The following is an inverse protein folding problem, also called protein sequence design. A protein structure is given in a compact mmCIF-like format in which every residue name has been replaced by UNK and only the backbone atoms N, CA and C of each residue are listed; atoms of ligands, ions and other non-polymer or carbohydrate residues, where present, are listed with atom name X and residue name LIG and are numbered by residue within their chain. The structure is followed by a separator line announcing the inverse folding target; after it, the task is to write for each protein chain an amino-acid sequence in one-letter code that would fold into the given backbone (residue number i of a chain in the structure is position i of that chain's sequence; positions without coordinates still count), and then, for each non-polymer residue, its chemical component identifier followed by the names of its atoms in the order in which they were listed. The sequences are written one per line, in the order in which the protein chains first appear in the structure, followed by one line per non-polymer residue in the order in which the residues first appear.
data_IF_751390991684
#
_entry.id   IF_751390991684
#
_cell.length_a   1.000
_cell.length_b   1.000
_cell.length_c   1.000
_cell.angle_alpha   90.00
_cell.angle_beta   90.00
_cell.angle_gamma   90.00
#
_symmetry.space_group_name_H-M   'P 1'
#
loop_
_entity.id
_entity.type
_entity.pdbx_description
1 polymer ?
#
# COMPACT_ATOMS: atom_id res chain seq x y z
N UNK A 1 3.47 34.60 -33.81
CA UNK A 1 2.32 33.49 -32.70
C UNK A 1 3.41 32.71 -31.90
N UNK A 2 3.84 33.54 -30.59
CA UNK A 2 3.92 32.81 -29.36
C UNK A 2 3.42 31.45 -28.88
N UNK A 3 3.92 29.93 -29.20
CA UNK A 3 3.09 29.10 -28.59
C UNK A 3 3.44 29.14 -27.19
N UNK A 4 2.74 29.03 -26.29
CA UNK A 4 3.11 29.47 -24.51
C UNK A 4 2.41 27.87 -24.40
N UNK A 5 3.60 27.13 -23.91
CA UNK A 5 3.84 25.90 -23.35
C UNK A 5 2.82 26.63 -21.97
N UNK A 6 1.50 25.31 -21.55
CA UNK A 6 1.19 25.49 -20.46
C UNK A 6 2.23 25.01 -19.98
N UNK A 7 2.25 25.07 -18.36
CA UNK A 7 3.23 24.67 -17.63
C UNK A 7 2.59 23.47 -16.95
N UNK A 8 2.37 22.67 -17.03
CA UNK A 8 1.80 21.11 -16.66
C UNK A 8 2.24 21.45 -14.96
N UNK A 9 1.61 21.66 -13.88
CA UNK A 9 1.79 21.91 -12.79
C UNK A 9 2.27 20.38 -12.26
N UNK A 10 3.79 20.28 -12.02
CA UNK A 10 4.73 19.37 -11.46
C UNK A 10 4.44 18.96 -10.18
N UNK A 11 3.58 17.90 -10.34
CA UNK A 11 3.28 17.33 -8.42
C UNK A 11 4.17 16.00 -8.08
N UNK A 12 5.08 17.14 -7.14
CA UNK A 12 6.43 16.17 -6.30
C UNK A 12 5.95 14.71 -6.23
N UNK A 13 6.33 13.40 -7.06
CA UNK A 13 6.07 12.10 -6.86
C UNK A 13 6.51 11.37 -5.26
N UNK A 14 5.52 10.99 -4.52
CA UNK A 14 5.30 11.01 -3.02
C UNK A 14 5.49 9.60 -3.08
N UNK A 15 6.15 8.57 -2.87
CA UNK A 15 6.09 7.12 -2.47
C UNK A 15 5.00 6.69 -1.69
N UNK A 16 4.28 5.70 -2.01
CA UNK A 16 3.42 5.12 -1.36
C UNK A 16 3.46 4.62 0.32
N UNK A 17 4.75 4.25 0.52
CA UNK A 17 4.34 4.29 1.66
C UNK A 17 5.29 5.16 2.24
N UNK A 18 5.30 6.47 2.11
CA UNK A 18 5.36 7.89 2.21
C UNK A 18 3.89 8.39 2.74
N UNK A 19 2.81 7.90 1.58
CA UNK A 19 1.71 8.29 1.89
C UNK A 19 0.79 7.83 2.52
N UNK A 20 0.61 6.50 2.69
CA UNK A 20 -0.01 5.88 4.18
C UNK A 20 0.65 6.48 5.11
N UNK A 21 1.84 6.52 5.25
CA UNK A 21 2.45 7.30 6.86
C UNK A 21 1.65 8.61 6.89
N UNK A 22 1.38 9.38 5.90
CA UNK A 22 1.18 10.77 6.08
C UNK A 22 -0.37 10.63 6.14
N UNK A 23 -1.43 9.84 5.19
CA UNK A 23 -2.57 9.73 5.75
C UNK A 23 -2.87 9.37 7.33
N UNK A 24 -1.94 8.09 7.85
CA UNK A 24 -2.11 7.26 9.08
C UNK A 24 -2.23 8.40 9.82
N UNK A 25 -1.30 8.93 9.72
CA UNK A 25 -0.70 10.49 10.99
C UNK A 25 -2.05 11.84 11.11
N UNK A 26 -2.56 11.85 9.61
CA UNK A 26 -3.79 12.95 9.21
C UNK A 26 -5.02 12.46 10.20
N UNK A 27 -5.20 11.24 10.36
CA UNK A 27 -6.67 10.31 10.51
C UNK A 27 -6.33 10.46 12.18
N UNK A 28 -4.95 10.08 12.63
CA UNK A 28 -4.62 10.46 14.00
C UNK A 28 -4.93 11.39 14.62
N UNK A 29 -4.24 12.84 13.82
CA UNK A 29 -4.49 13.86 13.80
C UNK A 29 -6.18 14.34 14.56
N UNK A 30 -6.70 13.58 13.43
CA UNK A 30 -8.14 14.17 13.02
C UNK A 30 -9.18 13.64 14.45
N UNK A 31 -8.60 12.21 15.15
CA UNK A 31 -8.99 11.62 16.16
C UNK A 31 -8.58 12.12 17.29
N UNK A 32 -7.73 12.79 17.50
CA UNK A 32 -7.52 13.99 18.30
C UNK A 32 -7.49 15.04 19.34
N UNK A 33 -8.20 15.38 17.46
CA UNK A 33 -8.70 17.10 17.95
C UNK A 33 -10.64 16.83 17.84
N UNK A 34 -11.50 15.53 17.86
CA UNK A 34 -12.42 15.08 18.11
C UNK A 34 -12.19 14.43 19.90
N UNK A 35 -11.74 14.31 20.39
CA UNK A 35 -11.76 13.62 21.44
C UNK A 35 -11.31 14.19 22.86
N UNK A 36 -11.52 15.78 22.68
CA UNK A 36 -11.65 16.92 23.90
C UNK A 36 -13.38 17.00 24.42
N UNK A 37 -13.38 16.66 26.10
CA UNK A 37 -15.02 16.12 26.47
C UNK A 37 -15.36 17.82 26.72
N UNK A 38 -16.60 17.71 26.40
CA UNK A 38 -17.54 19.31 26.37
C UNK A 38 -17.70 19.66 28.10
N UNK A 39 -17.01 20.74 28.35
CA UNK A 39 -17.93 20.72 30.28
C UNK A 39 -18.96 21.73 29.66
N UNK A 40 -19.87 20.96 30.54
CA UNK A 40 -21.38 21.62 30.70
C UNK A 40 -21.26 22.34 31.37
N UNK A 41 -21.84 23.82 30.96
CA UNK A 41 -22.50 24.23 32.47
C UNK A 41 -23.51 25.97 31.28
N UNK A 42 -24.90 25.37 31.72
CA UNK A 42 -25.48 26.33 31.06
C UNK A 42 -25.86 27.44 31.81
N UNK A 43 -26.66 28.69 30.90
CA UNK A 43 -27.83 29.14 31.19
C UNK A 43 -27.91 30.77 32.14
N UNK A 44 -28.11 31.67 31.66
CA UNK A 44 -28.87 32.92 32.52
C UNK A 44 -28.49 33.51 33.80
N UNK A 45 -28.47 34.79 33.90
CA UNK A 45 -28.75 36.28 33.21
C UNK A 45 -28.69 37.30 34.56
N UNK A 46 -28.59 38.58 34.35
CA UNK A 46 -28.83 39.38 34.35
C UNK A 46 -28.17 39.74 36.27
N UNK A 47 -27.93 41.16 36.10
CA UNK A 47 -28.10 42.19 36.46
C UNK A 47 -27.17 43.24 37.93
N UNK A 48 -26.44 44.15 37.37
CA UNK A 48 -25.72 45.62 39.17
C UNK A 48 -24.38 44.77 39.53
N UNK A 49 -23.68 45.95 38.93
CA UNK A 49 -23.75 47.23 38.95
C UNK A 49 -22.48 47.76 40.47
N UNK A 50 -21.44 48.99 39.95
CA UNK A 50 -20.80 49.96 40.45
C UNK A 50 -19.83 49.07 41.49
N UNK A 51 -18.69 49.94 41.72
CA UNK A 51 -17.86 51.04 40.81
C UNK A 51 -16.53 51.09 41.24
N UNK A 52 -15.39 51.59 40.06
CA UNK A 52 -14.47 52.45 40.46
C UNK A 52 -13.09 52.03 41.46
N UNK A 53 -11.59 51.87 40.57
CA UNK A 53 -11.30 53.33 39.91
C UNK A 53 -9.96 52.49 39.07
N UNK A 54 -9.91 53.63 37.93
CA UNK A 54 -8.90 54.66 37.31
C UNK A 54 -7.02 53.42 37.17
N UNK A 55 -6.55 54.27 36.14
CA UNK A 55 -5.98 54.45 34.92
C UNK A 55 -4.81 54.51 34.46
N UNK A 56 -4.32 54.09 33.51
CA UNK A 56 -3.01 54.84 32.87
C UNK A 56 -1.96 54.53 33.01
N UNK A 57 -0.40 54.62 32.19
CA UNK A 57 0.93 54.36 32.48
C UNK A 57 1.10 55.92 32.10
N UNK A 58 2.51 55.15 32.16
CA UNK A 58 4.36 55.58 32.76
C UNK A 58 4.82 57.41 32.26
N UNK A 59 5.98 57.41 32.92
CA UNK A 59 7.23 56.84 33.16
C UNK A 59 8.24 57.08 33.85
N UNK A 60 9.46 56.57 33.95
CA UNK A 60 10.85 56.96 34.19
C UNK A 60 11.69 56.41 35.33
N UNK A 61 12.41 56.28 35.91
CA UNK A 61 13.43 55.93 35.41
C UNK A 61 14.87 55.73 36.05
N UNK A 62 16.36 55.27 36.11
CA UNK A 62 17.32 55.53 36.69
C UNK A 62 18.01 54.43 37.54
N UNK A 63 19.19 53.49 37.03
CA UNK A 63 20.67 54.09 37.56
C UNK A 63 20.81 52.34 38.14
N UNK A 64 22.27 51.65 38.04
CA UNK A 64 23.43 50.93 37.79
C UNK A 64 23.57 50.06 38.81
N UNK A 65 24.59 48.80 38.91
CA UNK A 65 25.47 48.53 37.80
C UNK A 65 26.46 46.46 38.71
N UNK A 66 26.84 46.53 37.58
CA UNK A 66 26.89 44.61 37.27
C UNK A 66 28.02 44.13 38.29
N UNK A 67 28.51 42.42 38.02
CA UNK A 67 28.81 41.93 36.73
C UNK A 67 28.27 40.16 36.07
N UNK A 68 28.02 39.53 36.03
CA UNK A 68 28.19 38.14 35.41
C UNK A 68 27.97 37.73 34.06
N UNK A 69 29.37 36.89 33.66
CA UNK A 69 29.41 36.85 32.40
C UNK A 69 28.59 35.90 31.34
N UNK A 70 28.95 37.19 30.06
CA UNK A 70 28.49 36.83 28.81
C UNK A 70 28.30 35.25 28.48
N UNK A 71 27.72 35.34 27.75
CA UNK A 71 27.26 33.70 26.57
C UNK A 71 26.77 34.44 25.04
N UNK A 72 27.50 34.22 24.46
CA UNK A 72 27.17 34.52 23.16
C UNK A 72 26.38 33.56 22.20
N UNK A 73 25.28 34.39 21.45
CA UNK A 73 24.12 33.54 20.52
C UNK A 73 24.85 32.02 19.80
N UNK A 74 23.95 31.29 19.60
CA UNK A 74 25.04 30.55 18.91
C UNK A 74 25.18 30.78 17.09
N UNK A 75 25.78 30.47 16.35
CA UNK A 75 26.33 31.09 15.77
C UNK A 75 25.24 30.24 14.08
N UNK A 76 24.87 31.06 13.12
CA UNK A 76 23.82 30.39 12.30
C UNK A 76 24.57 29.58 11.62
N UNK A 77 23.50 28.72 10.83
CA UNK A 77 23.65 27.23 10.08
C UNK A 77 24.66 27.85 8.73
N UNK A 78 24.17 29.22 8.19
CA UNK A 78 25.58 29.93 7.29
C UNK A 78 27.05 29.85 7.50
N UNK A 79 26.72 30.34 8.91
CA UNK A 79 28.48 30.72 9.33
C UNK A 79 29.11 29.12 9.95
N UNK A 80 27.93 28.33 10.60
CA UNK A 80 28.43 26.66 10.42
C UNK A 80 28.97 26.16 8.86
N UNK A 81 28.02 26.14 8.17
CA UNK A 81 28.89 25.41 6.77
C UNK A 81 29.57 26.05 6.09
N UNK A 82 29.95 27.48 6.13
CA UNK A 82 31.46 28.56 5.71
C UNK A 82 32.67 27.41 7.06
N UNK A 83 32.66 27.48 8.22
CA UNK A 83 33.46 27.07 9.37
C UNK A 83 33.60 25.28 8.43
N UNK A 84 32.24 24.87 8.47
CA UNK A 84 33.23 23.51 7.91
C UNK A 84 33.41 23.41 6.79
N UNK A 85 33.09 23.80 5.80
CA UNK A 85 34.10 24.31 4.62
C UNK A 85 35.58 24.96 4.71
N UNK A 86 35.58 25.32 5.92
CA UNK A 86 37.09 25.72 5.62
C UNK A 86 38.11 24.98 6.95
N UNK A 87 37.24 23.86 7.76
CA UNK A 87 38.12 22.69 8.28
C UNK A 87 38.00 21.70 7.21
N UNK A 88 37.73 21.59 6.26
CA UNK A 88 37.83 20.66 5.38
C UNK A 88 39.33 20.65 4.79
N UNK A 89 40.16 19.22 4.83
CA UNK A 89 41.25 19.23 3.60
C UNK A 89 41.46 20.01 2.30
N UNK A 90 41.89 20.91 2.40
CA UNK A 90 42.31 21.05 0.87
C UNK A 90 42.77 19.60 -0.46
N UNK A 91 41.57 19.26 -0.73
CA UNK A 91 41.66 17.85 -1.54
C UNK A 91 42.24 17.86 -2.52
N UNK A 92 43.75 17.48 -2.44
CA UNK A 92 45.04 17.35 -3.52
C UNK A 92 44.81 17.15 -4.77
N UNK A 93 45.33 17.60 -5.79
CA UNK A 93 45.17 16.95 -7.44
C UNK A 93 45.02 15.82 -7.15
N UNK A 94 46.00 15.32 -6.90
CA UNK A 94 46.27 13.88 -6.90
C UNK A 94 45.41 13.30 -6.12
N UNK A 95 44.54 13.49 -5.36
CA UNK A 95 43.68 12.82 -4.48
C UNK A 95 42.14 12.88 -5.41
N UNK A 96 41.82 14.24 -6.03
CA UNK A 96 40.96 13.83 -7.06
C UNK A 96 40.75 12.97 -8.01
N UNK A 97 41.60 13.06 -8.79
CA UNK A 97 41.90 12.09 -9.82
C UNK A 97 41.85 10.87 -9.10
N UNK A 98 42.67 10.62 -8.13
CA UNK A 98 42.24 8.82 -7.86
C UNK A 98 40.49 9.39 -7.50
N UNK A 99 40.36 9.73 -6.87
CA UNK A 99 38.63 9.61 -6.74
C UNK A 99 37.88 9.66 -8.01
N UNK A 100 37.97 10.14 -9.10
CA UNK A 100 37.62 9.96 -10.38
C UNK A 100 37.93 8.81 -11.05
N UNK A 101 39.24 8.23 -10.97
CA UNK A 101 39.55 6.85 -11.39
C UNK A 101 38.66 6.28 -10.66
N UNK A 102 38.31 5.72 -9.27
CA UNK A 102 38.03 5.25 -8.23
C UNK A 102 36.21 5.63 -8.99
N UNK A 103 35.76 6.32 -9.44
CA UNK A 103 34.51 6.41 -9.59
C UNK A 103 34.34 5.92 -11.45
N UNK A 104 35.13 6.34 -11.91
CA UNK A 104 35.08 5.84 -13.77
C UNK A 104 35.19 4.04 -13.66
N UNK A 105 35.79 3.43 -12.82
CA UNK A 105 36.09 1.78 -12.18
C UNK A 105 34.79 1.55 -11.60
N UNK A 106 34.30 2.28 -10.82
CA UNK A 106 32.32 1.97 -10.27
C UNK A 106 32.09 1.47 -11.38
N UNK A 107 31.80 2.83 -12.18
CA UNK A 107 30.59 2.72 -13.21
C UNK A 107 30.83 2.26 -14.53
N UNK A 108 32.01 1.93 -15.12
CA UNK A 108 32.27 0.55 -15.82
C UNK A 108 31.90 -0.47 -15.26
N UNK A 109 32.25 -1.41 -14.01
CA UNK A 109 31.57 -2.13 -13.22
C UNK A 109 30.59 -2.37 -13.19
N UNK A 110 29.01 -1.07 -13.22
CA UNK A 110 28.14 -1.27 -13.21
C UNK A 110 27.18 -1.41 -13.91
N UNK A 111 27.98 -1.13 -15.46
CA UNK A 111 27.38 -0.73 -16.67
C UNK A 111 27.86 -1.58 -17.66
N UNK A 112 29.20 -2.98 -17.05
CA UNK A 112 29.57 -3.79 -17.66
C UNK A 112 28.91 -4.89 -16.87
N UNK A 113 27.52 -5.22 -17.74
CA UNK A 113 26.66 -6.29 -17.09
C UNK A 113 26.79 -7.08 -15.32
N UNK A 114 25.52 -6.46 -14.41
CA UNK A 114 25.34 -6.67 -13.72
C UNK A 114 25.66 -8.35 -13.74
N UNK A 115 26.46 -8.54 -12.77
CA UNK A 115 26.70 -10.01 -12.95
C UNK A 115 25.15 -11.30 -12.31
N UNK A 116 25.57 -12.42 -13.04
CA UNK A 116 24.42 -13.13 -13.13
C UNK A 116 24.30 -13.76 -11.42
N UNK A 117 23.64 -13.01 -10.42
CA UNK A 117 23.41 -13.10 -9.00
C UNK A 117 22.55 -14.10 -9.40
N UNK A 118 22.43 -15.09 -8.00
CA UNK A 118 21.30 -16.03 -7.59
C UNK A 118 20.31 -15.37 -7.42
N UNK A 119 18.75 -15.60 -7.72
CA UNK A 119 17.76 -15.39 -6.96
C UNK A 119 17.79 -15.21 -5.66
N UNK A 120 18.46 -15.93 -5.05
CA UNK A 120 18.44 -15.55 -3.50
C UNK A 120 19.60 -14.71 -3.05
N UNK A 121 20.69 -14.00 -4.02
CA UNK A 121 21.86 -13.17 -3.33
C UNK A 121 20.74 -11.90 -4.37
N UNK A 122 19.90 -11.86 -4.98
CA UNK A 122 19.37 -10.68 -5.41
C UNK A 122 18.14 -10.81 -4.77
N UNK A 123 17.25 -11.57 -3.71
CA UNK A 123 16.81 -11.46 -2.82
C UNK A 123 16.65 -11.07 -1.37
N UNK A 124 17.79 -10.15 -0.84
CA UNK A 124 18.58 -9.74 0.24
C UNK A 124 18.39 -10.59 1.27
N UNK A 125 17.91 -11.67 1.05
CA UNK A 125 17.96 -12.71 2.37
C UNK A 125 16.39 -12.43 2.71
N UNK A 126 15.70 -12.18 1.56
CA UNK A 126 13.93 -11.22 2.55
C UNK A 126 13.58 -12.19 2.57
N UNK A 127 12.72 -13.53 3.13
CA UNK A 127 11.86 -14.09 3.01
C UNK A 127 10.56 -14.19 3.68
N UNK A 128 9.62 -13.97 3.20
CA UNK A 128 8.40 -13.98 3.48
C UNK A 128 7.69 -14.78 4.12
N UNK A 129 7.65 -15.21 5.51
CA UNK A 129 6.95 -15.77 6.28
C UNK A 129 5.57 -16.05 6.60
N UNK A 130 4.94 -14.92 7.03
CA UNK A 130 3.46 -14.42 7.27
C UNK A 130 2.68 -14.23 5.92
N UNK A 131 1.29 -14.72 5.82
CA UNK A 131 0.46 -15.00 4.77
C UNK A 131 0.25 -13.23 4.77
N UNK A 132 -0.47 -12.90 3.56
CA UNK A 132 -0.57 -11.54 2.55
C UNK A 132 -1.54 -11.23 4.24
N UNK A 133 -1.52 -10.01 4.70
CA UNK A 133 -2.78 -9.49 5.17
C UNK A 133 -4.29 -9.24 4.48
N UNK A 134 -4.64 -10.00 4.16
CA UNK A 134 -6.32 -9.54 3.75
C UNK A 134 -7.34 -9.31 4.74
N UNK A 135 -8.70 -8.95 4.56
CA UNK A 135 -9.78 -8.22 5.01
C UNK A 135 -10.30 -9.51 4.70
N UNK A 136 -10.35 -10.65 4.06
CA UNK A 136 -11.44 -11.65 3.83
C UNK A 136 -11.46 -12.74 4.39
N UNK A 137 -12.59 -12.81 5.22
CA UNK A 137 -12.99 -13.51 6.09
C UNK A 137 -14.76 -14.50 5.68
N UNK A 138 -14.49 -16.09 5.76
CA UNK A 138 -15.50 -16.56 5.00
C UNK A 138 -16.91 -16.43 6.11
N UNK A 139 -18.13 -16.37 5.63
CA UNK A 139 -19.34 -15.92 6.05
C UNK A 139 -19.43 -17.19 7.01
N UNK A 140 -20.47 -16.74 8.55
CA UNK A 140 -20.20 -17.11 9.62
C UNK A 140 -20.69 -19.12 9.83
N UNK A 141 -21.77 -19.37 8.82
CA UNK A 141 -22.19 -20.64 8.41
C UNK A 141 -20.87 -21.50 8.01
N UNK A 142 -19.76 -21.09 7.16
CA UNK A 142 -18.89 -21.82 6.97
C UNK A 142 -17.78 -21.75 7.94
N UNK A 143 -17.77 -21.05 9.14
CA UNK A 143 -16.81 -20.83 10.42
C UNK A 143 -17.15 -21.81 11.21
N UNK A 144 -18.58 -21.87 11.59
CA UNK A 144 -18.95 -22.73 12.36
C UNK A 144 -19.05 -23.73 12.32
N UNK A 145 -19.20 -24.19 10.95
CA UNK A 145 -19.08 -25.77 10.56
C UNK A 145 -18.15 -26.23 11.29
N UNK A 146 -18.52 -27.81 11.69
CA UNK A 146 -17.50 -28.78 12.02
C UNK A 146 -17.01 -29.30 11.26
N UNK A 147 -15.53 -29.65 11.94
CA UNK A 147 -14.34 -30.44 10.83
C UNK A 147 -15.26 -31.23 9.72
N UNK A 148 -15.66 -32.26 10.83
CA UNK A 148 -16.77 -33.36 9.60
C UNK A 148 -17.48 -33.23 8.53
N UNK A 149 -18.35 -31.93 9.05
CA UNK A 149 -18.79 -31.58 7.73
C UNK A 149 -17.97 -31.04 6.51
N UNK A 150 -16.74 -30.27 6.57
CA UNK A 150 -15.77 -29.90 5.68
C UNK A 150 -14.69 -31.21 5.11
N UNK A 151 -15.09 -32.04 6.06
CA UNK A 151 -14.20 -33.02 5.46
C UNK A 151 -14.92 -34.38 4.46
N UNK A 152 -16.40 -33.86 5.07
CA UNK A 152 -17.52 -34.49 4.54
C UNK A 152 -17.56 -34.02 2.61
N UNK A 153 -17.66 -32.89 2.60
CA UNK A 153 -17.85 -31.70 1.47
C UNK A 153 -16.34 -31.99 0.40
N UNK A 154 -14.97 -32.00 1.39
CA UNK A 154 -13.83 -32.76 0.57
C UNK A 154 -13.93 -33.90 -0.02
N UNK A 155 -14.52 -35.11 0.90
CA UNK A 155 -14.22 -36.07 0.46
C UNK A 155 -15.62 -36.02 -0.63
N UNK A 156 -16.58 -35.84 -0.73
CA UNK A 156 -17.29 -35.65 -2.06
C UNK A 156 -17.25 -35.29 -3.08
N UNK A 157 -16.07 -34.20 -2.95
CA UNK A 157 -15.75 -33.78 -4.00
C UNK A 157 -14.28 -33.96 -4.64
N UNK A 158 -13.62 -35.41 -4.00
CA UNK A 158 -12.30 -35.74 -4.24
C UNK A 158 -11.09 -34.84 -3.58
N UNK A 159 -11.25 -33.77 -2.91
CA UNK A 159 -9.91 -33.18 -2.50
C UNK A 159 -9.34 -33.11 -1.16
N UNK A 160 -7.90 -33.29 -2.02
CA UNK A 160 -7.00 -33.62 -0.51
C UNK A 160 -6.70 -32.29 -0.51
N UNK A 161 -5.99 -32.25 1.27
CA UNK A 161 -5.68 -30.85 1.55
C UNK A 161 -4.23 -31.50 2.19
N UNK A 162 -3.56 -30.33 1.96
CA UNK A 162 -2.53 -30.63 3.42
C UNK A 162 -2.27 -29.27 3.55
N UNK A 163 -1.56 -28.98 5.05
CA UNK A 163 -1.36 -27.67 5.82
C UNK A 163 -1.87 -27.18 6.96
N UNK A 164 -1.45 -26.51 6.85
CA UNK A 164 -1.94 -25.65 8.55
C UNK A 164 -3.20 -24.80 8.82
N UNK A 165 -4.14 -24.96 9.19
CA UNK A 165 -5.46 -23.93 9.49
C UNK A 165 -6.23 -23.67 8.27
N UNK A 166 -6.37 -24.82 6.95
CA UNK A 166 -6.98 -24.72 6.14
C UNK A 166 -8.50 -23.99 6.23
N UNK A 167 -8.95 -23.11 5.42
CA UNK A 167 -9.91 -22.67 5.13
C UNK A 167 -11.22 -23.26 5.03
N UNK A 168 -12.43 -23.59 5.17
CA UNK A 168 -13.76 -24.31 4.75
C UNK A 168 -13.58 -23.78 3.32
N UNK A 169 -13.70 -25.70 2.77
CA UNK A 169 -14.57 -24.96 1.58
C UNK A 169 -16.03 -24.20 1.56
N UNK A 170 -15.70 -23.44 0.12
CA UNK A 170 -17.03 -22.60 0.13
C UNK A 170 -17.77 -23.40 -0.83
N UNK A 171 -18.93 -23.39 -1.10
CA UNK A 171 -19.55 -23.76 -2.43
C UNK A 171 -20.59 -23.17 -3.08
N UNK A 172 -20.72 -21.42 -3.02
CA UNK A 172 -21.19 -20.34 -3.36
C UNK A 172 -20.07 -19.64 -3.91
N UNK A 173 -20.14 -19.14 -5.21
CA UNK A 173 -19.37 -17.57 -5.52
C UNK A 173 -19.63 -16.62 -4.62
N UNK A 174 -21.51 -16.48 -4.28
CA UNK A 174 -21.63 -15.37 -3.74
C UNK A 174 -21.42 -15.63 -2.03
N UNK A 175 -21.06 -16.69 -1.67
CA UNK A 175 -20.91 -16.70 -0.11
C UNK A 175 -19.24 -16.05 -0.41
N UNK A 176 -18.49 -15.89 -1.43
CA UNK A 176 -16.95 -15.85 -1.21
C UNK A 176 -16.86 -13.99 -1.35
N UNK A 177 -18.28 -13.48 -1.40
CA UNK A 177 -18.09 -12.09 -1.38
C UNK A 177 -17.59 -11.12 -2.76
N UNK A 178 -17.77 -11.93 -4.18
CA UNK A 178 -17.24 -11.24 -5.03
C UNK A 178 -18.15 -9.94 -5.34
N UNK A 179 -18.21 -8.59 -6.09
CA UNK A 179 -18.31 -8.06 -6.44
C UNK A 179 -19.63 -8.36 -7.71
N UNK A 180 -21.06 -7.73 -7.71
CA UNK A 180 -22.00 -8.32 -8.43
C UNK A 180 -21.53 -8.38 -9.62
N UNK A 181 -20.72 -7.58 -10.63
CA UNK A 181 -20.47 -7.76 -11.66
C UNK A 181 -19.89 -9.09 -12.13
N UNK A 182 -18.83 -8.91 -11.23
CA UNK A 182 -18.25 -10.66 -11.48
C UNK A 182 -19.24 -12.04 -11.05
N UNK A 183 -20.01 -11.86 -10.70
CA UNK A 183 -21.12 -13.13 -10.50
C UNK A 183 -21.90 -13.16 -11.62
N UNK A 184 -21.81 -11.93 -12.18
CA UNK A 184 -22.88 -11.62 -13.54
C UNK A 184 -21.72 -12.27 -14.82
N UNK A 185 -20.78 -11.86 -14.81
CA UNK A 185 -19.77 -12.78 -15.86
C UNK A 185 -19.81 -14.38 -15.56
N UNK A 186 -19.82 -14.65 -14.34
CA UNK A 186 -19.50 -16.03 -13.97
C UNK A 186 -20.73 -16.66 -14.45
N UNK A 187 -21.76 -15.84 -14.40
CA UNK A 187 -23.19 -16.39 -14.65
C UNK A 187 -23.40 -16.87 -16.23
N UNK A 188 -22.64 -15.63 -17.13
CA UNK A 188 -22.69 -15.78 -18.50
C UNK A 188 -22.00 -16.09 -19.14
N UNK A 189 -20.95 -17.09 -18.37
CA UNK A 189 -19.66 -17.96 -18.50
C UNK A 189 -20.66 -19.51 -18.47
N UNK A 190 -22.11 -19.49 -18.04
CA UNK A 190 -22.61 -21.09 -17.38
C UNK A 190 -21.72 -21.30 -16.09
N UNK A 191 -21.35 -20.58 -15.62
CA UNK A 191 -20.26 -20.84 -13.97
C UNK A 191 -21.40 -20.75 -13.38
N UNK A 192 -22.16 -21.70 -12.56
CA UNK A 192 -23.07 -21.64 -11.80
C UNK A 192 -22.19 -21.78 -10.34
N UNK A 193 -21.64 -23.08 -10.59
CA UNK A 193 -21.21 -23.54 -9.03
C UNK A 193 -19.92 -23.64 -9.04
N UNK A 194 -18.53 -23.59 -8.23
CA UNK A 194 -17.42 -23.45 -8.41
C UNK A 194 -17.17 -25.10 -8.39
N UNK A 195 -15.59 -25.06 -9.73
CA UNK A 195 -15.33 -26.30 -9.67
C UNK A 195 -14.65 -27.24 -8.18
N UNK A 196 -14.09 -28.15 -8.29
CA UNK A 196 -13.60 -28.51 -6.88
C UNK A 196 -12.14 -27.89 -6.36
N UNK A 197 -11.27 -27.76 -7.72
CA UNK A 197 -10.20 -26.30 -7.17
C UNK A 197 -10.29 -25.22 -6.86
N UNK A 198 -11.74 -24.80 -7.44
CA UNK A 198 -11.88 -23.40 -7.02
C UNK A 198 -12.72 -23.45 -5.41
N UNK A 199 -13.34 -23.99 -5.31
CA UNK A 199 -13.94 -24.52 -3.97
C UNK A 199 -13.65 -24.07 -2.84
N UNK A 200 -12.07 -24.92 -2.83
CA UNK A 200 -11.06 -25.31 -1.87
C UNK A 200 -10.17 -23.89 -1.94
N UNK A 201 -9.69 -23.74 -3.54
CA UNK A 201 -8.45 -23.12 -3.07
C UNK A 201 -8.85 -21.42 -3.44
N UNK A 202 -9.96 -21.32 -3.75
CA UNK A 202 -10.53 -19.57 -3.48
C UNK A 202 -10.25 -18.90 -2.07
N UNK A 203 -11.28 -20.05 -1.18
CA UNK A 203 -11.35 -19.81 -0.07
C UNK A 203 -9.65 -19.51 0.81
N UNK A 204 -8.62 -20.53 0.21
CA UNK A 204 -6.99 -19.85 0.75
C UNK A 204 -6.45 -18.89 0.18
N UNK A 205 -6.33 -18.56 -1.05
CA UNK A 205 -5.90 -17.57 -2.10
C UNK A 205 -6.27 -16.15 -0.97
N UNK A 206 -8.10 -16.16 -1.22
CA UNK A 206 -8.97 -14.85 -0.73
C UNK A 206 -8.35 -14.86 1.03
N UNK A 207 -8.00 -15.35 1.47
CA UNK A 207 -7.30 -15.45 3.27
C UNK A 207 -6.42 -14.76 2.90
N UNK A 208 -5.18 -14.55 1.79
CA UNK A 208 -3.90 -14.18 1.88
C UNK A 208 -2.78 -15.16 2.13
N UNK A 209 -3.18 -16.94 1.81
CA UNK A 209 -2.36 -17.51 2.18
C UNK A 209 -1.97 -18.32 1.04
N UNK A 210 -0.75 -18.57 1.36
CA UNK A 210 0.00 -19.28 -0.11
C UNK A 210 -0.45 -20.73 -0.23
N UNK A 211 -0.77 -21.15 -1.49
CA UNK A 211 -1.30 -22.42 -1.92
C UNK A 211 -0.41 -23.18 -3.04
N UNK A 212 -0.38 -24.23 -3.03
CA UNK A 212 -0.08 -25.14 -4.03
C UNK A 212 -1.66 -25.64 -4.55
N UNK A 213 -1.67 -25.25 -5.88
CA UNK A 213 -2.94 -26.25 -6.30
C UNK A 213 -2.57 -26.99 -7.48
N UNK A 214 -2.98 -28.40 -7.09
CA UNK A 214 -3.33 -29.52 -7.94
C UNK A 214 -4.16 -29.82 -8.52
N UNK A 215 -4.33 -30.34 -10.17
CA UNK A 215 -5.85 -30.10 -10.71
C UNK A 215 -5.82 -30.38 -12.35
N UNK A 216 -6.71 -31.38 -12.64
CA UNK A 216 -6.45 -31.95 -14.29
C UNK A 216 -6.46 -29.88 -14.86
N UNK A 217 -6.09 -30.39 -16.65
CA UNK A 217 -6.54 -29.67 -17.39
C UNK A 217 -7.81 -29.11 -17.36
N UNK A 218 -8.13 -28.00 -17.75
CA UNK A 218 -9.74 -27.60 -17.18
C UNK A 218 -10.51 -27.86 -16.75
N UNK A 219 -9.86 -27.54 -15.42
CA UNK A 219 -10.64 -27.72 -14.11
C UNK A 219 -11.46 -26.63 -13.13
N UNK A 220 -10.76 -25.18 -14.06
CA UNK A 220 -10.48 -24.26 -13.94
C UNK A 220 -10.16 -23.06 -13.01
N UNK A 221 -8.85 -23.93 -12.94
CA UNK A 221 -7.70 -23.50 -12.13
C UNK A 221 -7.19 -21.83 -12.52
N UNK A 222 -7.52 -21.03 -13.48
CA UNK A 222 -7.40 -19.72 -14.20
C UNK A 222 -8.14 -18.64 -12.93
N UNK A 223 -9.23 -19.53 -12.47
CA UNK A 223 -10.51 -18.49 -11.76
C UNK A 223 -9.32 -18.37 -10.39
N UNK A 224 -8.91 -19.73 -9.89
CA UNK A 224 -8.55 -19.46 -8.70
C UNK A 224 -7.55 -17.95 -8.57
N UNK A 225 -6.68 -18.00 -9.02
CA UNK A 225 -6.04 -17.02 -9.03
C UNK A 225 -5.94 -15.39 -9.45
N UNK A 226 -7.39 -15.56 -10.69
CA UNK A 226 -7.64 -14.44 -11.49
C UNK A 226 -8.53 -13.73 -10.65
N UNK A 227 -9.73 -14.28 -9.56
CA UNK A 227 -10.26 -13.42 -9.18
C UNK A 227 -9.88 -13.19 -7.76
N UNK A 228 -9.19 -13.80 -6.82
CA UNK A 228 -8.51 -13.44 -5.76
C UNK A 228 -7.94 -12.01 -5.90
N UNK A 229 -6.77 -11.84 -6.97
CA UNK A 229 -6.15 -11.08 -7.93
C UNK A 229 -7.37 -9.88 -7.94
N UNK A 230 -8.14 -9.82 -8.62
CA UNK A 230 -9.12 -8.59 -8.93
C UNK A 230 -9.54 -8.09 -7.74
N UNK A 231 -9.87 -8.93 -6.67
CA UNK A 231 -10.56 -8.78 -5.29
C UNK A 231 -9.51 -7.55 -4.49
N UNK A 232 -8.46 -8.17 -4.61
CA UNK A 232 -6.98 -7.61 -3.56
C UNK A 232 -6.80 -6.20 -4.62
N UNK A 233 -6.76 -5.94 -6.00
CA UNK A 233 -6.52 -4.89 -6.45
C UNK A 233 -7.41 -3.84 -6.74
N UNK A 234 -8.85 -4.26 -6.77
CA UNK A 234 -10.19 -3.32 -6.38
C UNK A 234 -9.68 -2.98 -4.76
N UNK A 235 -9.57 -3.81 -3.77
CA UNK A 235 -9.47 -3.51 -2.50
C UNK A 235 -8.15 -2.30 -2.45
N UNK A 236 -6.88 -2.67 -2.86
CA UNK A 236 -5.72 -1.11 -2.88
C UNK A 236 -6.10 -0.29 -3.69
N UNK A 237 -6.96 -0.02 -4.76
CA UNK A 237 -7.05 0.73 -5.53
C UNK A 237 -8.50 1.85 -4.69
N UNK A 238 -9.53 1.01 -3.77
CA UNK A 238 -10.45 1.61 -3.45
C UNK A 238 -9.75 2.62 -2.04
N UNK A 239 -8.81 1.84 -1.20
CA UNK A 239 -7.84 1.93 0.19
C UNK A 239 -7.07 3.42 -0.69
N UNK A 240 -6.08 3.42 -1.67
CA UNK A 240 -5.22 4.29 -2.11
C UNK A 240 -5.08 4.28 -3.60
N UNK A 241 -5.56 4.94 -4.81
CA UNK A 241 -5.51 4.71 -6.21
C UNK A 241 -3.94 4.80 -6.22
N UNK A 242 -3.19 3.74 -7.04
CA UNK A 242 -2.40 3.74 -7.55
C UNK A 242 -1.58 4.34 -8.79
N UNK A 243 -1.10 5.42 -8.67
CA UNK A 243 -0.66 6.39 -9.21
C UNK A 243 0.11 6.05 -10.69
N UNK A 244 0.70 7.25 -11.70
CA UNK A 244 1.63 6.73 -13.05
C UNK A 244 2.60 6.38 -12.02
N UNK A 245 3.12 5.25 -13.10
CA UNK A 245 4.52 4.72 -12.39
C UNK A 245 4.41 3.82 -11.25
N UNK A 246 3.49 3.48 -10.95
CA UNK A 246 3.11 2.33 -9.37
C UNK A 246 2.73 1.23 -9.95
N UNK A 247 2.69 0.32 -9.48
CA UNK A 247 2.39 -0.90 -9.66
C UNK A 247 3.34 -1.92 -10.84
N UNK A 248 3.44 -3.47 -10.93
CA UNK A 248 1.98 -3.87 -10.91
C UNK A 248 1.07 -3.97 -8.90
N UNK A 249 0.24 -4.37 -9.30
CA UNK A 249 -0.46 -4.79 -7.70
C UNK A 249 -0.62 -6.33 -7.86
N UNK A 250 -0.35 -6.60 -8.77
CA UNK A 250 -0.46 -8.66 -8.85
C UNK A 250 0.18 -9.12 -10.30
N UNK A 251 1.40 -10.11 -9.79
CA UNK A 251 1.87 -10.45 -11.53
C UNK A 251 1.30 -12.08 -11.83
N UNK A 252 1.24 -12.41 -12.78
CA UNK A 252 1.29 -13.88 -13.17
C UNK A 252 2.02 -13.97 -13.95
N UNK A 253 2.65 -15.20 -13.83
CA UNK A 253 3.84 -15.61 -14.43
C UNK A 253 3.13 -17.06 -15.52
N UNK A 254 3.71 -16.56 -16.99
CA UNK A 254 3.01 -18.21 -17.56
C UNK A 254 4.41 -18.20 -18.34
N UNK A 255 4.40 -19.90 -18.46
CA UNK A 255 5.05 -20.59 -19.16
C UNK A 255 5.82 -20.20 -21.01
N UNK A 256 4.69 -19.71 -21.21
CA UNK A 256 4.46 -19.19 -23.23
C UNK A 256 3.43 -18.15 -23.19
N UNK A 257 3.85 -17.36 -23.91
CA UNK A 257 3.28 -16.13 -24.51
C UNK A 257 2.01 -16.37 -24.94
N UNK A 258 1.19 -17.77 -25.54
CA UNK A 258 -0.08 -17.39 -25.54
C UNK A 258 -0.79 -18.31 -24.52
N UNK A 259 -0.81 -18.83 -23.69
CA UNK A 259 -1.01 -18.83 -22.26
C UNK A 259 -1.19 -17.51 -21.40
N UNK A 260 -0.16 -16.35 -22.15
CA UNK A 260 -0.38 -15.48 -21.14
C UNK A 260 -1.26 -14.56 -21.46
N UNK A 261 -1.42 -14.36 -23.06
CA UNK A 261 -2.42 -13.93 -23.79
C UNK A 261 -3.61 -14.38 -23.32
N UNK A 262 -3.91 -16.01 -23.46
CA UNK A 262 -4.83 -16.70 -22.95
C UNK A 262 -5.81 -15.91 -21.91
N UNK A 263 -5.06 -15.85 -20.49
CA UNK A 263 -5.06 -15.44 -18.81
C UNK A 263 -5.69 -14.48 -19.15
N UNK A 264 -5.05 -13.43 -20.22
CA UNK A 264 -4.85 -12.03 -19.92
C UNK A 264 -6.21 -11.43 -20.22
N UNK A 265 -7.31 -12.35 -21.90
CA UNK A 265 -8.22 -12.16 -21.97
C UNK A 265 -9.22 -12.65 -20.78
N UNK A 266 -9.23 -13.89 -20.07
CA UNK A 266 -9.71 -13.83 -19.06
C UNK A 266 -9.65 -13.10 -17.88
N UNK A 267 -8.92 -12.67 -17.67
CA UNK A 267 -8.39 -11.23 -16.66
C UNK A 267 -9.74 -10.40 -17.52
N UNK A 268 -9.48 -9.55 -18.59
CA UNK A 268 -10.12 -8.29 -19.60
C UNK A 268 -11.62 -8.59 -19.26
N UNK A 269 -12.07 -9.70 -20.15
CA UNK A 269 -13.54 -10.15 -19.67
C UNK A 269 -14.30 -10.08 -17.86
N UNK A 270 -13.92 -10.09 -16.95
CA UNK A 270 -13.90 -9.44 -15.81
C UNK A 270 -13.74 -8.33 -15.58
N UNK A 271 -12.75 -8.03 -15.75
CA UNK A 271 -12.50 -5.95 -15.57
C UNK A 271 -13.52 -5.05 -16.39
N UNK A 272 -13.86 -5.77 -18.15
CA UNK A 272 -14.54 -4.83 -18.59
C UNK A 272 -16.22 -4.28 -18.06
N UNK A 273 -16.98 -5.77 -17.46
CA UNK A 273 -18.06 -4.92 -16.89
C UNK A 273 -18.05 -4.44 -15.45
N UNK A 274 -17.29 -4.25 -14.62
CA UNK A 274 -16.66 -3.63 -13.59
C UNK A 274 -16.49 -1.98 -13.85
N UNK A 275 -15.93 -1.73 -15.06
CA UNK A 275 -15.83 -0.48 -15.17
C UNK A 275 -17.04 -0.08 -16.17
N UNK A 276 -17.78 -0.37 -17.02
CA UNK A 276 -18.98 -0.10 -17.40
C UNK A 276 -20.15 0.55 -16.33
N UNK A 277 -20.20 -0.55 -15.35
CA UNK A 277 -21.03 -0.29 -14.11
C UNK A 277 -20.52 1.18 -13.57
N UNK A 278 -19.65 1.70 -13.54
CA UNK A 278 -19.45 2.78 -12.97
C UNK A 278 -19.39 2.86 -11.67
N UNK A 279 -19.63 2.00 -10.58
CA UNK A 279 -19.13 1.73 -8.78
C UNK A 279 -18.39 1.26 -8.56
N UNK A 280 -17.16 0.70 -9.72
CA UNK A 280 -15.60 0.47 -9.24
C UNK A 280 -14.95 1.06 -9.56
N UNK A 281 -13.38 1.28 -9.24
CA UNK A 281 -12.47 1.94 -9.58
C UNK A 281 -11.85 1.24 -10.85
N UNK A 282 -11.50 1.73 -11.81
CA UNK A 282 -10.66 1.20 -13.17
C UNK A 282 -9.94 1.00 -12.80
N UNK A 283 -9.45 -0.60 -13.20
CA UNK A 283 -8.36 -1.57 -12.82
C UNK A 283 -7.93 -1.57 -14.19
N UNK A 284 -6.25 -1.35 -14.69
CA UNK A 284 -5.24 -2.17 -15.85
C UNK A 284 -4.80 -3.30 -15.59
N UNK A 285 -4.70 -3.76 -16.74
CA UNK A 285 -3.82 -4.93 -16.76
C UNK A 285 -2.96 -4.63 -17.99
N UNK A 286 -2.37 -5.66 -17.78
CA UNK A 286 -1.08 -5.67 -19.09
C UNK A 286 -0.78 -7.11 -19.34
N UNK A 287 -0.08 -7.52 -20.81
CA UNK A 287 0.78 -8.81 -21.03
C UNK A 287 1.61 -8.82 -21.85
N UNK A 288 3.09 -8.76 -21.29
CA UNK A 288 4.33 -8.60 -21.89
C UNK A 288 4.94 -9.79 -22.89
#
# INVERSE_FOLDING_TARGET
MTMELEEDEYVEYVPVAKRRALEAKKTLLRHQREGKPIRDTGSSCALGDETLDDDDSPPSSSANKPPAAESKPPPSLLVQATQLKRKQPAITRAEQLVQQEIEIVQDLLSSARKPLMSVSELAKGITYTEPLPTGWKPPLRYRRMPSEDRDAIRKQWHIVVDGEEIPPPVSNFRDMKFPDPTLEVLKARGISRPTPIQLQGLPVVLSGRDMIGISSTGSGKTLVFVLPLIMIALQEEWMMPVGPGEGPLGLIVCPTRELARQTYDVVQQFLAPMAENGGYPELRCCSV
#
